data_IF_015642626830
#
_entry.id   IF_015642626830
#
_cell.length_a   1.000
_cell.length_b   1.000
_cell.length_c   1.000
_cell.angle_alpha   90.00
_cell.angle_beta   90.00
_cell.angle_gamma   90.00
#
_symmetry.space_group_name_H-M   'P 1'
#
loop_
_entity.id
_entity.type
_entity.pdbx_description
1 polymer ?
#
# COMPACT_ATOMS: atom_id res chain seq x y z
N UNK A 1 -1.37 -16.94 -29.46
CA UNK A 1 -1.76 -17.12 -28.06
C UNK A 1 -0.58 -18.20 -27.10
N UNK A 2 0.44 -17.67 -27.18
CA UNK A 2 1.21 -19.04 -26.57
C UNK A 2 0.61 -19.07 -24.80
N UNK A 3 0.43 -20.41 -24.18
CA UNK A 3 -0.05 -20.80 -22.75
C UNK A 3 -0.61 -19.69 -22.02
N UNK A 4 -2.17 -19.44 -22.05
CA UNK A 4 -2.81 -19.14 -20.51
C UNK A 4 -2.68 -20.51 -20.28
N UNK A 5 -2.40 -20.05 -18.17
CA UNK A 5 -2.49 -21.04 -17.50
C UNK A 5 -3.75 -21.08 -16.84
N UNK A 6 -4.87 -21.62 -16.81
CA UNK A 6 -5.93 -21.93 -16.29
C UNK A 6 -7.11 -20.74 -17.34
N UNK A 7 -6.32 -20.42 -18.59
CA UNK A 7 -7.05 -19.63 -19.31
C UNK A 7 -7.12 -17.93 -19.01
N UNK A 8 -5.84 -17.91 -17.81
CA UNK A 8 -5.50 -16.37 -17.17
C UNK A 8 -4.00 -16.32 -18.17
N UNK A 9 -3.69 -14.85 -18.06
CA UNK A 9 -2.29 -14.60 -18.62
C UNK A 9 -1.33 -15.35 -17.77
N UNK A 10 -0.05 -15.53 -17.83
CA UNK A 10 0.88 -16.02 -16.78
C UNK A 10 1.11 -15.12 -15.76
N UNK A 11 1.55 -13.27 -16.18
CA UNK A 11 1.41 -12.64 -15.64
C UNK A 11 0.76 -12.28 -14.64
N UNK A 12 -0.43 -12.64 -14.67
CA UNK A 12 -1.32 -12.50 -13.41
C UNK A 12 -0.73 -13.45 -12.13
N UNK A 13 -0.08 -14.95 -12.49
CA UNK A 13 -0.09 -15.62 -11.36
C UNK A 13 1.30 -15.39 -10.93
N UNK A 14 2.54 -14.66 -11.42
CA UNK A 14 3.70 -14.30 -11.36
C UNK A 14 3.12 -12.39 -9.87
N UNK A 15 1.94 -12.06 -10.55
CA UNK A 15 1.54 -11.30 -9.36
C UNK A 15 1.10 -11.58 -8.48
N UNK A 16 0.16 -12.46 -8.21
CA UNK A 16 -0.43 -13.98 -7.22
C UNK A 16 -0.19 -13.66 -6.29
N UNK A 17 1.55 -14.52 -6.59
CA UNK A 17 2.32 -14.66 -6.27
C UNK A 17 3.14 -14.16 -5.16
N UNK A 18 3.48 -12.83 -5.92
CA UNK A 18 4.45 -11.31 -5.33
C UNK A 18 3.57 -11.17 -4.55
N UNK A 19 2.14 -10.97 -4.41
CA UNK A 19 1.59 -10.32 -3.17
C UNK A 19 0.96 -10.88 -2.42
N UNK A 20 0.68 -12.46 -2.86
CA UNK A 20 0.79 -14.06 -1.64
C UNK A 20 2.31 -13.50 -0.65
N UNK A 21 3.16 -13.29 -1.18
CA UNK A 21 4.26 -13.29 -0.21
C UNK A 21 4.39 -11.94 0.32
N UNK A 22 4.36 -11.04 -0.15
CA UNK A 22 4.25 -9.82 0.83
C UNK A 22 2.93 -9.81 1.77
N UNK A 23 1.66 -10.16 1.25
CA UNK A 23 0.75 -10.01 2.26
C UNK A 23 1.18 -11.33 3.65
N UNK A 24 1.57 -12.53 3.23
CA UNK A 24 2.63 -13.23 4.49
C UNK A 24 3.62 -12.28 5.15
N UNK A 25 4.28 -11.78 4.40
CA UNK A 25 5.31 -10.87 5.15
C UNK A 25 4.88 -10.00 6.31
N UNK A 26 3.67 -9.07 5.78
CA UNK A 26 2.78 -8.54 6.18
C UNK A 26 1.86 -8.50 7.45
N UNK A 27 1.30 -9.38 7.25
CA UNK A 27 0.25 -9.65 8.22
C UNK A 27 1.30 -11.20 9.17
N UNK A 28 2.02 -11.85 8.67
CA UNK A 28 3.25 -11.95 9.26
C UNK A 28 3.71 -11.84 10.64
N UNK A 29 4.50 -10.72 10.44
CA UNK A 29 4.93 -9.69 11.04
C UNK A 29 3.79 -8.74 12.04
N UNK A 30 2.99 -8.52 11.74
CA UNK A 30 1.70 -7.47 11.95
C UNK A 30 1.20 -8.32 13.20
N UNK A 31 0.90 -9.52 13.52
CA UNK A 31 0.24 -10.41 14.73
C UNK A 31 1.46 -10.63 15.73
N UNK A 32 2.80 -10.55 15.32
CA UNK A 32 3.75 -10.69 16.67
C UNK A 32 4.11 -9.13 16.59
N UNK A 33 3.37 -8.52 15.95
CA UNK A 33 4.22 -6.87 16.58
C UNK A 33 4.26 -6.51 18.05
N UNK A 34 2.93 -6.02 18.58
CA UNK A 34 2.17 -6.30 19.56
C UNK A 34 2.85 -6.84 20.38
N UNK A 35 2.54 -8.22 20.45
CA UNK A 35 2.85 -9.44 21.32
C UNK A 35 4.25 -9.78 21.66
N UNK A 36 5.34 -9.14 20.61
CA UNK A 36 6.60 -9.50 20.78
C UNK A 36 7.11 -7.45 21.76
N UNK A 37 6.32 -6.52 21.82
CA UNK A 37 6.29 -5.46 22.54
C UNK A 37 5.91 -5.73 24.10
N UNK A 38 4.82 -6.61 24.50
CA UNK A 38 4.15 -6.98 25.59
C UNK A 38 5.15 -7.90 26.12
N UNK A 39 5.37 -8.84 25.60
CA UNK A 39 6.27 -9.92 26.29
C UNK A 39 7.92 -10.00 26.30
N UNK A 40 8.49 -9.42 25.70
CA UNK A 40 9.60 -9.54 25.42
C UNK A 40 10.58 -8.03 25.23
N UNK A 41 9.96 -7.12 24.19
CA UNK A 41 10.83 -6.19 23.63
C UNK A 41 12.09 -5.91 24.04
N UNK A 42 12.62 -4.94 24.59
CA UNK A 42 14.32 -4.87 24.17
C UNK A 42 15.03 -4.92 25.63
N UNK A 43 15.33 -6.32 25.92
CA UNK A 43 15.89 -6.52 27.11
C UNK A 43 14.93 -6.58 28.38
N UNK A 44 15.16 -6.10 29.97
CA UNK A 44 14.33 -6.81 30.66
C UNK A 44 12.91 -5.84 31.16
N UNK A 45 12.47 -4.97 30.21
CA UNK A 45 11.92 -4.16 30.25
C UNK A 45 10.43 -4.35 29.80
N UNK A 46 9.43 -5.03 29.72
CA UNK A 46 8.14 -5.26 28.47
C UNK A 46 7.61 -4.08 28.51
N UNK A 47 7.17 -3.78 27.17
CA UNK A 47 5.78 -2.68 27.26
C UNK A 47 4.73 -2.64 27.72
N UNK A 48 4.07 -1.25 28.32
CA UNK A 48 2.62 -1.32 28.62
C UNK A 48 1.67 -1.53 27.35
N UNK A 49 0.80 -2.37 27.78
CA UNK A 49 -0.72 -2.52 26.31
C UNK A 49 -0.94 -1.52 25.52
N UNK A 50 -0.91 -0.49 26.14
CA UNK A 50 -1.45 0.65 25.57
C UNK A 50 0.16 1.07 25.10
N UNK A 51 0.96 1.39 24.94
CA UNK A 51 2.03 1.78 24.38
C UNK A 51 2.49 0.93 23.11
N UNK A 52 2.10 -0.04 23.68
CA UNK A 52 2.23 -1.09 21.92
C UNK A 52 1.46 -1.22 21.26
N UNK A 53 -0.21 -0.99 21.75
CA UNK A 53 -1.58 -0.60 20.41
C UNK A 53 -1.09 0.99 20.13
N UNK A 54 -0.46 1.94 20.98
CA UNK A 54 -0.52 3.15 20.53
C UNK A 54 0.76 3.17 19.56
N UNK A 55 2.03 2.29 19.27
CA UNK A 55 2.80 2.56 18.13
C UNK A 55 1.98 1.62 17.35
N UNK A 56 1.63 0.12 17.49
CA UNK A 56 0.86 -0.82 16.51
C UNK A 56 -0.25 0.78 15.60
N UNK A 57 -1.14 1.56 16.65
CA UNK A 57 -1.88 2.45 15.67
C UNK A 57 -1.29 3.49 14.67
N UNK A 58 0.11 3.77 15.44
CA UNK A 58 0.84 4.61 14.16
C UNK A 58 1.59 4.13 12.95
N UNK A 59 2.08 2.67 13.62
CA UNK A 59 2.45 2.28 12.10
C UNK A 59 1.50 1.26 11.03
N UNK A 60 0.24 1.09 11.80
CA UNK A 60 -0.87 0.63 10.79
C UNK A 60 -1.38 2.36 9.98
N UNK A 61 -1.30 3.12 10.75
CA UNK A 61 -1.85 4.19 10.10
C UNK A 61 -1.46 4.97 8.96
N UNK A 62 0.35 5.04 9.16
CA UNK A 62 1.40 5.13 8.17
C UNK A 62 0.89 4.50 6.72
N UNK A 63 1.49 3.42 6.79
CA UNK A 63 0.87 2.06 6.17
C UNK A 63 0.08 2.41 5.01
N UNK A 64 -1.24 2.74 5.58
CA UNK A 64 -2.35 3.16 4.88
C UNK A 64 -2.04 4.53 4.35
N UNK A 65 -1.34 5.63 4.34
CA UNK A 65 -1.20 7.12 4.42
C UNK A 65 -0.17 7.09 3.05
N UNK A 66 1.15 5.98 3.51
CA UNK A 66 2.31 6.18 2.28
C UNK A 66 1.82 5.61 1.02
N UNK A 67 1.06 4.86 0.60
CA UNK A 67 0.73 4.23 -0.91
C UNK A 67 0.21 5.40 -1.71
N UNK A 68 -0.21 6.90 -1.37
CA UNK A 68 -0.92 7.62 -1.56
C UNK A 68 0.37 8.23 -2.27
N UNK A 69 1.41 8.28 -1.32
CA UNK A 69 2.58 9.06 -2.02
C UNK A 69 3.80 7.98 -3.10
N UNK A 70 3.49 7.16 -2.34
CA UNK A 70 4.12 6.21 -3.43
C UNK A 70 3.51 6.01 -4.34
N UNK A 71 2.60 5.75 -5.28
CA UNK A 71 1.30 5.43 -6.16
C UNK A 71 2.16 7.00 -7.23
N UNK A 72 1.65 8.07 -6.79
CA UNK A 72 2.17 9.24 -7.44
C UNK A 72 3.75 9.00 -7.59
N UNK A 73 4.98 8.81 -7.11
CA UNK A 73 6.04 8.39 -7.35
C UNK A 73 5.95 7.64 -8.31
N UNK A 74 5.58 6.23 -8.52
CA UNK A 74 5.60 5.51 -10.08
C UNK A 74 4.51 6.21 -10.81
N UNK A 75 3.93 6.67 -10.59
CA UNK A 75 3.19 7.08 -11.96
C UNK A 75 4.19 8.14 -12.66
N UNK A 76 5.04 9.22 -11.62
CA UNK A 76 5.26 10.22 -12.59
C UNK A 76 6.90 9.99 -12.38
N UNK A 77 7.55 9.15 -12.01
CA UNK A 77 9.22 8.79 -11.74
C UNK A 77 9.83 7.46 -12.15
N UNK A 78 9.30 6.55 -11.53
CA UNK A 78 9.59 5.18 -11.26
C UNK A 78 9.53 4.33 -12.31
N UNK A 79 7.83 4.75 -12.24
CA UNK A 79 7.15 3.60 -13.03
C UNK A 79 7.00 2.02 -12.03
N UNK A 80 5.45 1.69 -12.45
CA UNK A 80 5.35 0.77 -11.76
C UNK A 80 6.08 -0.30 -10.90
N UNK A 81 6.36 -0.94 -12.00
CA UNK A 81 7.60 -2.49 -11.59
C UNK A 81 9.07 -1.96 -10.92
N UNK A 82 9.62 -0.64 -11.14
CA UNK A 82 10.70 -0.45 -10.28
C UNK A 82 10.12 0.33 -9.01
N UNK A 83 8.89 0.19 -9.06
CA UNK A 83 8.21 1.06 -7.08
C UNK A 83 7.81 -0.67 -6.37
N UNK A 84 7.66 -1.33 -7.34
CA UNK A 84 7.44 -2.77 -6.59
C UNK A 84 8.53 -3.13 -6.31
N UNK A 85 9.66 -3.49 -7.35
CA UNK A 85 10.83 -3.90 -7.00
C UNK A 85 11.72 -3.13 -5.81
N UNK A 86 11.82 -1.70 -5.64
CA UNK A 86 12.70 -0.99 -4.32
C UNK A 86 11.74 -1.27 -3.05
N UNK A 87 9.97 -1.24 -3.43
CA UNK A 87 9.46 -1.70 -2.11
C UNK A 87 9.76 -2.76 -1.56
N UNK A 88 9.29 -3.96 -2.10
CA UNK A 88 9.58 -5.21 -1.80
C UNK A 88 11.11 -5.41 -1.47
N UNK A 89 12.54 -4.49 -1.81
CA UNK A 89 14.11 -4.86 -1.27
C UNK A 89 13.74 -3.98 0.12
N UNK A 90 13.12 -2.87 0.21
CA UNK A 90 12.90 -1.87 1.33
C UNK A 90 12.03 -3.05 2.66
N UNK A 91 11.47 -3.21 1.98
CA UNK A 91 10.55 -4.14 3.11
C UNK A 91 11.04 -5.64 3.15
N UNK A 92 12.06 -6.01 2.41
CA UNK A 92 12.86 -7.28 2.70
C UNK A 92 13.86 -6.58 3.98
N UNK A 93 14.58 -5.59 3.96
CA UNK A 93 15.45 -5.30 4.54
C UNK A 93 14.55 -4.59 5.97
N UNK A 94 13.56 -4.17 6.06
CA UNK A 94 12.53 -3.98 7.00
C UNK A 94 13.16 -4.93 8.12
N UNK A 95 12.07 -6.17 7.48
CA UNK A 95 12.34 -7.64 8.39
C UNK A 95 13.47 -7.96 8.63
N UNK A 96 14.39 -7.65 7.95
CA UNK A 96 15.62 -8.52 8.35
C UNK A 96 16.28 -7.70 9.53
N UNK A 97 15.90 -5.76 9.58
CA UNK A 97 16.24 -5.29 10.76
C UNK A 97 15.35 -5.25 12.10
N UNK A 98 13.89 -6.02 11.55
CA UNK A 98 13.26 -6.12 13.10
C UNK A 98 13.69 -7.29 13.73
N UNK A 99 14.00 -8.65 12.55
CA UNK A 99 14.86 -9.58 13.38
C UNK A 99 15.90 -9.82 13.41
N UNK A 100 16.96 -8.54 14.18
CA UNK A 100 17.92 -8.46 15.26
C UNK A 100 17.66 -8.49 16.27
N UNK A 101 16.06 -8.12 16.88
CA UNK A 101 15.65 -7.76 17.84
C UNK A 101 16.16 -6.64 18.99
N UNK A 102 16.68 -5.72 18.28
CA UNK A 102 17.51 -4.60 18.95
C UNK A 102 16.92 -3.56 18.70
N UNK A 103 16.72 -2.31 19.88
CA UNK A 103 15.95 -1.01 19.91
C UNK A 103 15.95 -0.16 18.52
N UNK A 104 16.75 0.07 18.10
CA UNK A 104 17.10 1.26 17.05
C UNK A 104 16.82 0.20 15.65
N UNK A 105 17.05 -0.60 15.46
CA UNK A 105 17.02 -1.70 14.57
C UNK A 105 15.52 -2.09 14.20
N UNK A 106 14.64 -2.24 15.12
CA UNK A 106 13.34 -2.23 15.15
C UNK A 106 12.32 -0.99 14.45
N UNK A 107 12.40 -0.32 15.10
CA UNK A 107 11.56 0.82 14.80
C UNK A 107 12.92 1.41 13.34
N UNK A 108 13.78 1.04 12.92
CA UNK A 108 14.32 1.23 11.73
C UNK A 108 13.36 -0.14 10.59
N UNK A 109 13.61 -0.85 11.40
CA UNK A 109 12.47 -2.29 10.57
C UNK A 109 11.12 -1.69 10.59
N UNK A 110 10.32 -0.77 11.05
CA UNK A 110 9.36 -0.33 11.31
C UNK A 110 9.08 0.38 9.79
N UNK A 111 10.11 1.86 10.32
CA UNK A 111 10.18 2.80 9.19
C UNK A 111 10.66 2.44 7.37
N UNK A 112 11.31 1.14 7.35
CA UNK A 112 11.60 0.41 6.22
C UNK A 112 10.20 -0.36 5.78
N UNK A 113 9.09 -0.63 6.38
CA UNK A 113 7.96 -1.67 6.23
C UNK A 113 7.23 -0.26 5.71
N UNK A 114 7.04 0.77 6.28
CA UNK A 114 6.25 1.88 5.79
C UNK A 114 6.30 2.68 4.47
N UNK A 115 7.43 2.35 4.50
CA UNK A 115 8.16 3.43 2.92
C UNK A 115 8.22 2.20 2.48
N UNK A 116 8.69 0.98 2.42
CA UNK A 116 8.38 -0.02 1.06
C UNK A 116 6.98 -0.42 1.05
N UNK A 117 6.16 -0.53 1.48
CA UNK A 117 4.61 -0.95 1.59
C UNK A 117 3.98 0.04 0.92
N UNK A 118 4.48 1.14 1.40
CA UNK A 118 4.29 2.65 0.41
C UNK A 118 4.20 2.95 -0.77
N UNK A 119 5.66 2.08 -1.49
CA UNK A 119 5.99 1.94 -2.68
C UNK A 119 5.75 0.57 -3.58
N UNK A 120 5.26 -0.03 -2.61
CA UNK A 120 4.78 -1.75 -3.08
C UNK A 120 3.44 -1.76 -3.56
N UNK A 121 2.74 -1.31 -2.69
CA UNK A 121 1.01 -1.86 -2.44
C UNK A 121 0.23 -1.06 -3.70
N UNK A 122 0.31 0.07 -4.05
CA UNK A 122 -0.48 0.87 -4.84
C UNK A 122 -0.18 0.14 -6.20
N UNK A 123 1.24 -0.17 -6.84
CA UNK A 123 1.52 0.03 -7.85
C UNK A 123 1.84 -1.77 -8.45
N UNK A 124 1.81 -2.32 -7.61
CA UNK A 124 1.44 -4.15 -7.27
C UNK A 124 -0.12 -3.90 -8.71
N UNK A 125 -0.93 -3.27 -7.74
CA UNK A 125 -2.55 -3.30 -8.05
C UNK A 125 -2.99 -2.68 -9.25
N UNK A 126 -1.68 -1.58 -10.01
CA UNK A 126 -1.75 -1.06 -10.76
C UNK A 126 -1.53 -2.25 -12.23
N UNK A 127 -0.15 -2.68 -11.70
CA UNK A 127 0.19 -3.39 -12.86
C UNK A 127 -0.79 -4.38 -12.70
N UNK A 128 -1.49 -5.28 -12.35
CA UNK A 128 -2.95 -5.66 -12.77
C UNK A 128 -3.82 -5.45 -13.21
N UNK A 129 -4.69 -4.43 -13.04
CA UNK A 129 -5.31 -3.33 -13.75
C UNK A 129 -4.86 -3.01 -15.05
N UNK A 130 -3.39 -2.59 -15.53
CA UNK A 130 -3.47 -2.73 -17.42
C UNK A 130 -2.88 -4.04 -17.43
N UNK A 131 -3.11 -4.98 -17.39
CA UNK A 131 -2.54 -6.44 -17.77
C UNK A 131 -3.66 -6.93 -18.40
N UNK A 132 -4.84 -6.64 -18.11
CA UNK A 132 -6.20 -6.86 -18.77
C UNK A 132 -7.38 -5.29 -19.15
N UNK A 133 -6.11 -3.96 -19.42
CA UNK A 133 -7.23 -2.87 -20.17
C UNK A 133 -7.63 -3.34 -21.29
N UNK A 134 -6.96 -4.31 -22.16
CA UNK A 134 -7.92 -4.30 -23.82
C UNK A 134 -9.00 -5.37 -23.37
N UNK A 135 -9.13 -5.86 -22.20
CA UNK A 135 -10.00 -7.16 -22.07
C UNK A 135 -10.52 -6.92 -20.81
N UNK A 136 -11.82 -5.80 -20.72
CA UNK A 136 -12.63 -5.45 -19.65
C UNK A 136 -13.34 -6.68 -18.76
N UNK A 137 -14.06 -6.93 -19.66
CA UNK A 137 -14.57 -8.43 -19.42
C UNK A 137 -13.82 -9.45 -18.13
N UNK A 138 -12.54 -9.35 -18.09
CA UNK A 138 -11.76 -10.69 -17.82
C UNK A 138 -11.75 -9.68 -16.31
N UNK A 139 -11.47 -8.21 -16.33
CA UNK A 139 -10.92 -7.75 -15.03
C UNK A 139 -11.38 -7.96 -13.67
N UNK A 140 -12.42 -8.38 -13.53
CA UNK A 140 -13.33 -8.47 -12.30
C UNK A 140 -12.84 -10.22 -11.62
N UNK A 141 -12.50 -11.34 -12.67
CA UNK A 141 -11.89 -12.75 -12.22
C UNK A 141 -10.64 -12.11 -12.02
N UNK A 142 -10.07 -11.95 -13.11
CA UNK A 142 -8.26 -11.78 -12.06
C UNK A 142 -8.45 -10.92 -11.03
N UNK A 143 -9.14 -9.69 -11.00
CA UNK A 143 -8.88 -9.44 -9.26
C UNK A 143 -9.45 -10.77 -8.38
N UNK A 144 -10.31 -10.61 -8.81
CA UNK A 144 -10.47 -12.29 -7.84
C UNK A 144 -9.56 -13.19 -7.41
N UNK A 145 -8.90 -13.53 -8.43
CA UNK A 145 -7.31 -14.74 -8.48
C UNK A 145 -6.68 -13.90 -7.63
N UNK A 146 -6.20 -12.71 -8.07
CA UNK A 146 -4.84 -11.67 -7.14
C UNK A 146 -5.82 -11.60 -5.92
N UNK A 147 -6.71 -11.58 -5.27
CA UNK A 147 -7.45 -11.36 -3.94
C UNK A 147 -7.22 -13.13 -3.13
N UNK A 148 -7.33 -13.90 -4.03
CA UNK A 148 -7.64 -15.43 -3.42
C UNK A 148 -5.85 -15.11 -2.71
N UNK A 149 -4.97 -15.06 -3.56
CA UNK A 149 -3.43 -14.61 -2.97
C UNK A 149 -3.28 -13.48 -2.00
N UNK A 150 -3.78 -12.23 -2.00
CA UNK A 150 -3.98 -11.86 -0.51
C UNK A 150 -4.18 -12.34 0.73
N UNK A 151 -5.64 -13.16 0.83
CA UNK A 151 -5.94 -14.11 1.62
C UNK A 151 -5.16 -15.40 1.89
N UNK A 152 -4.57 -16.08 0.81
CA UNK A 152 -3.92 -17.30 1.40
C UNK A 152 -2.28 -16.80 2.05
N UNK A 153 -1.99 -15.51 1.46
CA UNK A 153 -0.70 -14.69 2.17
C UNK A 153 -0.75 -14.54 3.68
N UNK A 154 -2.07 -14.22 3.72
CA UNK A 154 -2.92 -13.39 5.01
C UNK A 154 -2.70 -14.52 5.92
N UNK A 155 -3.37 -15.56 5.59
CA UNK A 155 -3.36 -16.94 6.68
C UNK A 155 -2.58 -17.54 6.93
N UNK A 156 -1.51 -18.03 5.92
CA UNK A 156 -0.17 -18.36 5.97
C UNK A 156 0.91 -17.71 7.22
N UNK A 157 0.64 -16.36 6.48
CA UNK A 157 1.86 -15.66 7.51
C UNK A 157 1.28 -15.47 8.88
N UNK A 158 0.16 -15.42 9.51
CA UNK A 158 -0.10 -14.99 10.17
C UNK A 158 -0.17 -16.59 11.45
N UNK A 159 -0.35 -17.78 10.65
CA UNK A 159 0.00 -19.13 11.12
C UNK A 159 1.49 -19.15 11.42
N UNK A 160 2.10 -19.31 10.42
CA UNK A 160 3.75 -19.88 10.69
C UNK A 160 4.63 -18.70 11.06
N UNK A 161 4.45 -17.66 11.06
CA UNK A 161 5.13 -16.33 11.69
C UNK A 161 4.83 -16.35 13.29
N UNK A 162 3.15 -16.50 13.65
CA UNK A 162 2.98 -17.17 15.20
C UNK A 162 3.80 -18.19 15.58
N UNK A 163 3.42 -19.38 15.09
CA UNK A 163 4.13 -20.56 15.07
C UNK A 163 5.94 -20.37 15.48
N UNK A 164 6.68 -19.90 15.01
CA UNK A 164 7.61 -19.78 15.12
C UNK A 164 8.05 -18.94 15.80
N UNK A 165 7.70 -17.46 15.93
CA UNK A 165 8.02 -16.62 17.03
C UNK A 165 7.34 -16.47 18.13
N UNK A 166 6.38 -17.32 18.34
CA UNK A 166 5.88 -17.39 19.83
C UNK A 166 6.86 -19.09 20.77
N UNK A 167 7.24 -19.85 19.59
CA UNK A 167 7.80 -20.96 20.05
C UNK A 167 8.65 -20.38 21.06
N UNK A 168 9.31 -21.53 21.78
CA UNK A 168 10.83 -21.45 22.64
C UNK A 168 12.17 -21.65 22.05
N UNK A 169 12.07 -22.46 21.05
CA UNK A 169 12.80 -23.33 20.77
C UNK A 169 13.67 -21.97 19.41
N UNK A 170 12.62 -21.15 18.60
CA UNK A 170 13.11 -20.64 17.70
C UNK A 170 12.59 -18.96 17.83
N UNK A 171 11.76 -18.58 18.97
CA UNK A 171 11.72 -16.95 19.25
C UNK A 171 11.23 -15.92 18.08
N UNK A 172 11.04 -14.87 18.28
CA UNK A 172 10.70 -13.56 17.38
C UNK A 172 11.40 -13.49 16.44
N UNK A 173 12.14 -13.31 16.53
CA UNK A 173 13.79 -13.06 15.13
C UNK A 173 13.25 -14.08 14.44
N UNK A 174 12.98 -15.11 14.71
CA UNK A 174 12.58 -16.63 13.52
C UNK A 174 11.26 -15.94 12.92
N UNK A 175 10.24 -15.42 13.72
CA UNK A 175 9.24 -15.26 13.48
C UNK A 175 9.09 -13.94 12.16
N UNK A 176 9.87 -12.60 12.72
CA UNK A 176 10.21 -11.81 11.89
C UNK A 176 11.23 -11.86 10.46
N UNK A 177 12.11 -12.56 11.00
CA UNK A 177 12.97 -13.26 9.61
C UNK A 177 12.16 -14.68 8.62
N UNK A 178 11.30 -15.15 9.30
CA UNK A 178 10.62 -15.56 8.09
C UNK A 178 9.48 -14.86 7.46
N UNK A 179 8.95 -13.52 7.66
CA UNK A 179 8.32 -12.70 7.16
C UNK A 179 9.42 -11.65 6.25
N UNK A 180 10.42 -11.59 6.17
CA UNK A 180 11.55 -11.13 5.58
C UNK A 180 12.04 -12.61 4.28
N UNK A 181 12.51 -13.38 4.88
CA UNK A 181 12.55 -14.79 3.88
C UNK A 181 11.29 -14.57 2.95
N UNK A 182 10.23 -15.15 3.22
CA UNK A 182 9.22 -14.84 1.68
C UNK A 182 9.27 -13.60 1.12
N UNK A 183 9.20 -12.50 1.51
CA UNK A 183 9.36 -11.62 1.17
C UNK A 183 10.85 -11.37 -0.05
N UNK A 184 11.55 -11.81 0.62
CA UNK A 184 13.08 -11.51 -0.50
C UNK A 184 12.18 -12.80 -2.04
N UNK A 185 11.46 -13.73 -1.53
CA UNK A 185 11.16 -14.48 -2.61
C UNK A 185 10.12 -14.44 -3.42
N UNK A 186 9.07 -13.33 -2.86
CA UNK A 186 8.81 -12.28 -3.79
C UNK A 186 9.01 -11.75 -4.61
N UNK A 187 10.26 -10.24 -3.77
CA UNK A 187 10.95 -9.60 -4.70
C UNK A 187 12.14 -10.55 -5.68
N UNK A 188 12.58 -11.65 -5.53
CA UNK A 188 13.37 -12.55 -6.53
C UNK A 188 12.32 -12.90 -7.89
N UNK A 189 11.34 -13.63 -7.12
CA UNK A 189 10.13 -13.85 -8.67
C UNK A 189 9.85 -12.75 -9.50
N UNK A 190 9.59 -11.50 -8.33
CA UNK A 190 9.27 -10.51 -9.42
C UNK A 190 10.18 -9.72 -9.93
N UNK A 191 11.15 -9.91 -9.98
CA UNK A 191 13.01 -9.56 -10.17
C UNK A 191 13.33 -10.39 -11.53
N UNK A 192 12.94 -11.35 -11.74
CA UNK A 192 13.65 -12.35 -12.70
C UNK A 192 11.68 -12.50 -13.96
N UNK A 193 11.09 -12.49 -13.29
CA UNK A 193 10.00 -12.09 -14.47
C UNK A 193 9.46 -11.25 -15.04
N UNK A 194 10.30 -10.17 -15.03
CA UNK A 194 10.15 -9.00 -15.48
C UNK A 194 10.31 -8.88 -16.90
N UNK A 195 10.70 -9.93 -17.65
CA UNK A 195 10.16 -9.86 -19.11
C UNK A 195 8.98 -10.27 -19.38
N UNK A 196 8.00 -11.25 -18.55
CA UNK A 196 6.69 -11.59 -18.94
C UNK A 196 6.09 -9.90 -19.25
N UNK A 197 5.79 -9.22 -18.55
CA UNK A 197 5.18 -7.94 -18.60
C UNK A 197 5.07 -7.31 -19.85
N UNK A 198 6.43 -7.40 -20.53
CA UNK A 198 6.25 -6.21 -21.76
C UNK A 198 6.27 -4.87 -21.69
N UNK A 199 5.51 -4.13 -21.60
CA UNK A 199 5.46 -2.84 -21.99
C UNK A 199 4.84 -2.24 -20.35
N UNK A 200 3.75 -3.63 -20.35
CA UNK A 200 3.30 -2.92 -18.67
C UNK A 200 3.82 -2.63 -17.38
N UNK A 201 3.95 -1.63 -17.12
CA UNK A 201 4.18 -1.05 -15.45
C UNK A 201 5.77 -0.47 -16.20
N UNK A 202 5.95 0.07 -17.23
CA UNK A 202 7.41 0.29 -17.53
C UNK A 202 7.36 2.24 -16.93
N UNK A 203 7.95 2.58 -16.66
CA UNK A 203 8.55 4.56 -16.36
C UNK A 203 7.87 5.04 -17.60
N UNK A 204 7.16 6.47 -17.67
CA UNK A 204 7.23 7.17 -18.56
C UNK A 204 8.51 7.18 -19.72
N UNK A 205 9.12 7.07 -19.65
CA UNK A 205 10.70 7.69 -19.77
C UNK A 205 11.19 6.10 -20.37
N UNK A 206 10.89 5.37 -20.26
CA UNK A 206 11.17 3.97 -20.78
C UNK A 206 10.31 3.23 -21.87
N UNK A 207 8.84 3.97 -21.53
CA UNK A 207 7.94 3.64 -22.89
C UNK A 207 8.94 3.80 -24.17
N UNK A 208 8.70 4.96 -24.21
CA UNK A 208 9.34 5.52 -25.75
C UNK A 208 10.78 4.70 -26.13
N UNK A 209 11.63 4.49 -25.41
CA UNK A 209 12.67 3.58 -26.04
C UNK A 209 12.24 2.18 -25.86
N UNK A 210 11.20 1.74 -25.26
CA UNK A 210 10.53 0.18 -25.41
C UNK A 210 9.75 0.29 -26.91
N UNK A 211 9.45 1.30 -27.12
CA UNK A 211 8.21 1.37 -28.44
C UNK A 211 9.02 0.85 -29.59
N UNK A 212 10.50 2.27 -29.51
CA UNK A 212 11.59 2.12 -30.53
C UNK A 212 11.93 1.10 -30.75
N UNK A 213 12.36 0.39 -29.51
CA UNK A 213 13.25 -1.26 -29.73
C UNK A 213 12.33 -2.65 -30.03
N UNK A 214 10.93 -2.66 -30.12
CA UNK A 214 9.92 -3.40 -30.48
C UNK A 214 9.38 -3.41 -32.08
N UNK A 215 8.99 -1.80 -32.18
CA UNK A 215 8.69 -1.45 -33.57
C UNK A 215 7.37 -1.49 -33.11
N UNK A 216 6.87 -2.00 -31.57
CA UNK A 216 5.09 -1.24 -31.68
C UNK A 216 4.83 -0.06 -32.01
N UNK A 217 5.90 0.80 -31.67
CA UNK A 217 5.14 2.31 -31.99
C UNK A 217 4.55 2.69 -33.03
N UNK A 218 4.76 2.38 -34.25
CA UNK A 218 3.76 2.45 -35.23
C UNK A 218 2.82 1.97 -35.67
N UNK A 219 2.49 0.96 -34.85
CA UNK A 219 0.83 0.55 -34.49
C UNK A 219 -0.25 1.15 -34.12
N UNK A 220 0.25 1.32 -33.05
CA UNK A 220 -0.77 2.24 -32.25
C UNK A 220 -0.92 3.57 -32.69
N UNK A 221 0.01 4.33 -33.29
CA UNK A 221 -0.11 5.11 -33.78
C UNK A 221 -0.93 5.64 -34.92
N UNK A 222 -1.71 4.21 -35.77
CA UNK A 222 -2.19 4.33 -37.08
C UNK A 222 -3.82 3.71 -36.20
N UNK A 223 -3.69 3.03 -35.37
CA UNK A 223 -4.95 2.37 -34.68
C UNK A 223 -5.61 3.58 -33.41
N UNK A 224 -5.08 4.27 -33.40
CA UNK A 224 -5.53 5.27 -32.49
C UNK A 224 -5.87 6.68 -33.64
N UNK A 225 -5.42 6.59 -34.57
CA UNK A 225 -5.92 7.81 -35.38
C UNK A 225 -7.10 7.07 -36.44
N UNK A 226 -7.48 5.99 -35.96
CA UNK A 226 -8.98 4.90 -37.17
C UNK A 226 -9.72 4.75 -35.69
N UNK A 227 -9.46 4.90 -34.94
CA UNK A 227 -10.62 4.94 -33.79
C UNK A 227 -10.68 6.23 -33.42
N UNK A 228 -10.60 7.47 -33.60
CA UNK A 228 -11.39 8.76 -33.23
C UNK A 228 -12.88 8.34 -33.12
N UNK A 229 -13.66 7.63 -32.61
CA UNK A 229 -14.72 7.54 -31.80
C UNK A 229 -14.85 8.85 -31.02
N UNK A 230 -15.47 9.82 -31.92
CA UNK A 230 -16.54 10.99 -30.96
C UNK A 230 -16.12 10.74 -28.96
N UNK A 231 -15.15 10.39 -28.79
CA UNK A 231 -15.10 10.84 -27.51
C UNK A 231 -14.64 12.04 -27.24
N UNK A 232 -15.29 12.85 -26.04
CA UNK A 232 -15.14 14.47 -25.54
C UNK A 232 -13.85 13.85 -25.63
N UNK A 233 -12.75 15.13 -26.32
CA UNK A 233 -11.47 15.45 -26.04
C UNK A 233 -11.51 15.51 -24.06
N UNK A 234 -9.84 14.96 -23.87
CA UNK A 234 -9.97 15.57 -22.32
C UNK A 234 -9.76 16.76 -22.26
N UNK A 235 -10.39 17.84 -21.86
CA UNK A 235 -9.73 18.97 -21.53
C UNK A 235 -8.15 18.76 -20.57
N UNK A 236 -7.24 19.05 -21.52
CA UNK A 236 -5.81 19.48 -21.05
C UNK A 236 -6.32 20.61 -20.05
N UNK A 237 -7.28 20.65 -18.65
CA UNK A 237 -7.15 21.78 -17.58
C UNK A 237 -5.87 22.33 -17.53
N UNK A 238 -6.01 23.31 -17.41
CA UNK A 238 -5.07 24.84 -17.01
C UNK A 238 -4.88 24.60 -15.69
N UNK A 239 -3.52 23.78 -15.52
CA UNK A 239 -3.23 23.38 -13.93
C UNK A 239 -3.34 24.15 -12.81
N UNK A 240 -3.60 25.48 -12.99
CA UNK A 240 -3.89 26.71 -11.88
C UNK A 240 -4.34 26.69 -10.85
N UNK A 241 -5.25 25.98 -10.64
CA UNK A 241 -5.91 25.75 -9.09
C UNK A 241 -5.85 24.81 -8.10
N UNK A 242 -5.10 23.16 -8.96
CA UNK A 242 -4.92 22.34 -7.75
C UNK A 242 -3.89 23.13 -7.12
N UNK A 243 -2.55 23.77 -6.52
CA UNK A 243 -1.80 24.21 -5.83
C UNK A 243 -2.21 24.83 -5.01
N UNK A 244 -3.31 25.48 -5.03
CA UNK A 244 -4.51 26.47 -3.77
C UNK A 244 -5.21 25.27 -3.03
N UNK A 245 -6.21 24.52 -3.64
CA UNK A 245 -6.82 23.79 -2.88
C UNK A 245 -6.32 22.95 -2.15
N UNK A 246 -5.14 22.15 -2.57
CA UNK A 246 -3.67 21.57 -1.86
C UNK A 246 -3.27 22.14 -0.56
N UNK A 247 -3.13 23.62 -0.66
CA UNK A 247 -2.72 24.35 0.13
C UNK A 247 -3.55 24.35 1.65
N UNK A 248 -4.55 24.75 0.84
CA UNK A 248 -5.49 25.01 1.53
C UNK A 248 -6.08 23.64 2.71
N UNK A 249 -6.38 22.47 2.07
CA UNK A 249 -6.49 21.79 2.94
C UNK A 249 -5.48 20.79 3.28
N UNK A 250 -4.14 21.21 3.24
CA UNK A 250 -2.79 21.02 4.17
C UNK A 250 -2.84 22.43 5.39
N UNK A 251 -3.35 23.07 4.93
CA UNK A 251 -3.04 24.07 6.74
C UNK A 251 -4.44 23.84 7.05
N UNK A 252 -5.68 23.05 6.39
CA UNK A 252 -6.84 22.91 7.30
C UNK A 252 -6.60 21.22 8.22
N UNK A 253 -5.94 20.63 7.21
CA UNK A 253 -5.20 19.29 8.23
C UNK A 253 -4.42 19.63 9.41
N UNK A 254 -3.96 20.33 9.14
CA UNK A 254 -2.45 21.08 10.40
C UNK A 254 -3.37 21.40 11.64
N UNK A 255 -4.25 22.71 10.67
CA UNK A 255 -5.19 23.39 12.21
C UNK A 255 -6.15 22.11 12.64
N UNK A 256 -7.15 21.52 12.36
CA UNK A 256 -7.87 20.49 12.66
C UNK A 256 -7.17 19.77 13.52
N UNK A 257 -5.64 18.95 13.22
CA UNK A 257 -4.90 18.28 13.89
C UNK A 257 -4.31 19.07 15.11
N UNK A 258 -4.03 20.45 15.31
CA UNK A 258 -3.26 20.99 16.58
C UNK A 258 -4.41 21.56 17.21
N UNK A 259 -5.76 21.58 16.82
CA UNK A 259 -6.99 22.07 17.87
C UNK A 259 -7.34 20.52 18.42
N UNK A 260 -7.70 19.24 17.31
CA UNK A 260 -8.04 18.78 18.46
C UNK A 260 -6.63 18.06 19.12
N UNK A 261 -5.17 17.75 19.15
CA UNK A 261 -4.70 17.43 20.12
C UNK A 261 -4.70 18.57 20.86
N UNK A 262 -4.84 19.39 21.14
CA UNK A 262 -4.87 20.69 22.52
C UNK A 262 -6.42 19.76 22.68
N UNK A 263 -7.30 20.15 22.54
CA UNK A 263 -8.49 19.73 23.18
C UNK A 263 -8.26 18.51 24.39
N UNK A 264 -7.72 16.99 23.35
CA UNK A 264 -7.57 15.81 24.20
C UNK A 264 -6.26 16.14 25.13
N UNK A 265 -5.70 17.05 25.15
CA UNK A 265 -4.36 17.14 25.94
C UNK A 265 -5.16 17.79 27.23
N UNK A 266 -5.90 18.27 27.32
CA UNK A 266 -6.88 19.03 28.36
C UNK A 266 -7.37 18.11 29.22
N UNK A 267 -7.97 17.13 28.14
CA UNK A 267 -9.19 15.77 28.89
C UNK A 267 -8.15 15.07 29.42
N UNK A 268 -7.13 14.34 29.21
CA UNK A 268 -6.83 13.13 29.66
C UNK A 268 -4.89 13.76 29.37
N UNK A 269 -4.12 14.43 30.82
CA UNK A 269 -3.08 14.88 31.09
C UNK A 269 -2.16 13.58 31.33
N UNK A 270 -2.50 12.43 31.80
CA UNK A 270 -1.90 11.16 32.16
C UNK A 270 -1.25 10.32 30.86
N UNK A 271 -1.33 10.80 29.70
CA UNK A 271 -0.76 10.26 28.49
C UNK A 271 0.59 10.28 27.88
N UNK A 272 1.34 9.68 28.09
CA UNK A 272 2.36 9.54 27.77
C UNK A 272 3.01 10.20 26.05
N UNK A 273 4.03 10.32 25.38
CA UNK A 273 3.88 11.49 24.14
C UNK A 273 3.36 10.20 22.98
N UNK A 274 3.99 9.26 22.74
CA UNK A 274 3.64 7.87 22.04
C UNK A 274 2.17 8.17 21.69
N UNK A 275 1.30 7.71 22.97
CA UNK A 275 0.09 7.67 23.06
C UNK A 275 -0.36 9.29 22.70
N UNK A 276 0.00 10.03 23.38
CA UNK A 276 -0.68 11.14 22.21
C UNK A 276 -0.60 11.19 21.14
N UNK A 277 0.78 11.33 20.50
CA UNK A 277 0.81 10.80 19.44
C UNK A 277 -0.43 10.07 18.61
N UNK A 278 0.01 8.76 18.77
CA UNK A 278 -1.32 7.59 18.28
C UNK A 278 -2.79 8.68 18.08
N UNK A 279 -3.13 9.10 19.39
CA UNK A 279 -4.30 9.31 19.76
C UNK A 279 -5.49 10.59 19.43
N UNK A 280 -3.95 11.80 19.27
CA UNK A 280 -4.53 12.87 19.01
C UNK A 280 -4.12 13.32 17.69
N UNK A 281 -3.07 13.16 17.42
CA UNK A 281 -2.15 13.77 16.23
C UNK A 281 -2.49 12.54 15.19
N UNK A 282 -2.70 11.24 15.16
CA UNK A 282 -2.73 10.40 14.28
C UNK A 282 -4.31 10.53 13.43
N UNK A 283 -5.60 10.21 13.79
CA UNK A 283 -6.54 10.38 13.26
C UNK A 283 -6.73 11.58 12.20
N UNK A 284 -6.51 12.68 12.79
CA UNK A 284 -6.49 14.32 12.32
C UNK A 284 -5.64 14.04 11.39
N UNK A 285 -4.73 13.46 11.12
CA UNK A 285 -3.55 13.59 10.16
C UNK A 285 -4.28 12.64 8.91
N UNK A 286 -4.81 11.47 9.01
CA UNK A 286 -5.02 10.32 8.27
C UNK A 286 -6.71 11.05 8.10
N UNK A 287 -7.50 11.47 8.42
CA UNK A 287 -8.83 12.04 8.05
C UNK A 287 -8.72 13.78 7.13
N UNK A 288 -8.03 14.52 8.14
CA UNK A 288 -7.33 15.54 7.13
C UNK A 288 -6.86 14.89 5.86
N UNK A 289 -5.61 14.60 5.84
CA UNK A 289 -5.36 13.69 4.11
C UNK A 289 -6.41 12.92 3.43
N UNK A 290 -7.01 12.36 3.59
CA UNK A 290 -8.33 11.71 2.78
C UNK A 290 -9.19 13.09 2.62
N UNK A 291 -9.57 13.96 3.48
CA UNK A 291 -10.59 15.13 3.05
C UNK A 291 -10.03 15.95 1.91
N UNK A 292 -8.70 16.44 2.21
CA UNK A 292 -7.71 17.38 1.37
C UNK A 292 -7.66 16.49 -0.13
N UNK A 293 -7.28 15.37 -0.03
CA UNK A 293 -7.27 14.33 -0.92
C UNK A 293 -8.25 14.39 -2.10
N UNK A 294 -9.65 14.10 -1.42
CA UNK A 294 -10.92 13.72 -2.28
C UNK A 294 -11.01 15.83 -2.59
N UNK A 295 -11.22 16.38 -1.60
CA UNK A 295 -11.56 17.39 -1.52
C UNK A 295 -10.76 18.23 -2.89
N UNK A 296 -9.10 17.84 -3.44
CA UNK A 296 -9.08 18.32 -4.19
C UNK A 296 -9.35 17.81 -6.02
N UNK A 297 -9.37 16.04 -5.93
CA UNK A 297 -10.33 15.22 -7.00
C UNK A 297 -11.63 16.41 -7.31
N UNK A 298 -12.16 16.30 -6.11
CA UNK A 298 -13.73 16.65 -6.68
C UNK A 298 -14.12 18.08 -6.94
N UNK A 299 -12.45 18.93 -6.89
CA UNK A 299 -12.74 20.45 -7.21
C UNK A 299 -11.50 20.14 -8.30
N UNK A 300 -12.00 19.45 -9.48
CA UNK A 300 -11.09 19.22 -10.63
C UNK A 300 -11.88 19.54 -11.75
N UNK A 301 -12.10 20.96 -12.16
CA UNK A 301 -12.69 20.92 -13.31
C UNK A 301 -12.59 20.70 -14.71
N UNK A 302 -11.47 19.96 -14.70
CA UNK A 302 -11.32 18.85 -16.15
C UNK A 302 -12.10 18.11 -16.24
N UNK A 303 -12.76 17.50 -14.77
CA UNK A 303 -13.30 15.96 -14.59
C UNK A 303 -14.84 16.12 -15.36
N UNK A 304 -14.82 15.32 -16.33
CA UNK A 304 -16.10 15.19 -17.33
C UNK A 304 -17.20 14.91 -16.32
N UNK A 305 -18.20 14.99 -16.53
CA UNK A 305 -19.53 14.96 -15.86
C UNK A 305 -19.67 12.73 -14.88
N UNK A 306 -19.12 12.36 -15.81
CA UNK A 306 -19.18 10.82 -15.83
C UNK A 306 -17.93 10.38 -15.04
N UNK A 307 -16.89 11.04 -14.81
CA UNK A 307 -16.07 11.10 -14.34
C UNK A 307 -16.10 11.04 -12.78
N UNK A 308 -16.68 12.70 -12.65
CA UNK A 308 -17.68 13.12 -11.11
C UNK A 308 -18.01 12.31 -10.48
N UNK A 309 -19.33 11.88 -11.44
CA UNK A 309 -20.56 10.54 -11.05
C UNK A 309 -19.52 9.76 -10.17
N UNK A 310 -18.62 8.63 -10.97
CA UNK A 310 -17.38 7.67 -10.86
C UNK A 310 -17.10 8.04 -9.22
N UNK A 311 -16.71 9.28 -9.29
CA UNK A 311 -15.55 9.96 -7.72
C UNK A 311 -16.59 9.53 -6.70
N UNK A 312 -17.47 10.42 -7.19
CA UNK A 312 -18.69 10.61 -6.24
C UNK A 312 -19.29 8.64 -5.61
N UNK A 313 -19.44 8.16 -6.64
CA UNK A 313 -19.88 6.99 -6.33
C UNK A 313 -18.51 5.92 -5.43
N UNK A 314 -17.31 6.11 -5.33
CA UNK A 314 -16.34 6.16 -5.16
C UNK A 314 -16.11 6.43 -3.70
N UNK A 315 -16.58 7.45 -3.23
CA UNK A 315 -16.55 8.28 -2.00
C UNK A 315 -18.11 7.24 -1.19
N UNK A 316 -19.21 7.47 -1.78
CA UNK A 316 -20.01 6.94 -1.07
C UNK A 316 -19.99 5.21 -0.90
N UNK A 317 -19.18 4.46 -1.43
CA UNK A 317 -18.64 3.43 -0.96
C UNK A 317 -18.14 3.25 -0.51
N UNK A 318 -17.05 4.17 0.00
CA UNK A 318 -15.85 4.10 0.86
C UNK A 318 -16.34 4.63 2.19
N UNK A 319 -17.17 5.45 2.47
CA UNK A 319 -17.63 5.43 3.71
C UNK A 319 -18.32 4.15 4.41
N UNK A 320 -19.23 3.52 3.67
CA UNK A 320 -19.87 2.37 4.13
C UNK A 320 -18.74 1.08 4.18
N UNK A 321 -17.18 0.89 3.67
CA UNK A 321 -16.16 0.18 3.87
C UNK A 321 -15.52 0.78 4.69
N UNK A 322 -15.29 1.66 5.34
CA UNK A 322 -15.02 2.27 6.88
C UNK A 322 -15.62 1.39 7.99
N UNK A 323 -16.49 1.43 8.02
CA UNK A 323 -17.32 0.81 9.51
C UNK A 323 -17.22 -1.02 8.76
N UNK A 324 -16.73 -0.78 7.68
CA UNK A 324 -16.48 -2.10 7.75
C UNK A 324 -15.50 -2.93 8.20
N UNK A 325 -14.32 -2.06 7.51
CA UNK A 325 -13.06 -2.22 8.25
C UNK A 325 -13.01 -1.64 10.26
N UNK A 326 -13.21 -0.86 10.03
CA UNK A 326 -12.76 -0.85 11.55
C UNK A 326 -13.40 -2.07 12.10
N UNK A 327 -14.86 -2.59 12.00
CA UNK A 327 -14.88 -3.61 12.81
C UNK A 327 -14.02 -4.89 12.51
N UNK A 328 -13.48 -4.94 11.93
CA UNK A 328 -12.48 -5.95 10.64
C UNK A 328 -11.54 -6.06 11.73
N UNK A 329 -10.93 -4.70 12.06
CA UNK A 329 -9.30 -3.90 12.83
C UNK A 329 -9.65 -4.36 13.61
N UNK A 330 -11.07 -4.18 14.65
CA UNK A 330 -11.14 -4.56 16.21
C UNK A 330 -10.82 -5.95 16.46
N UNK A 331 -11.25 -6.91 15.55
CA UNK A 331 -10.63 -8.50 15.98
C UNK A 331 -9.37 -8.53 16.18
N UNK A 332 -8.10 -7.56 15.24
CA UNK A 332 -6.57 -7.87 15.34
C UNK A 332 -6.01 -7.07 16.62
N UNK A 333 -6.94 -6.23 16.98
CA UNK A 333 -6.28 -5.22 17.90
C UNK A 333 -6.69 -5.63 19.34
N UNK A 334 -8.18 -5.36 19.62
CA UNK A 334 -8.65 -5.33 20.93
C UNK A 334 -9.18 -6.44 21.30
N UNK A 335 -9.45 -7.69 20.43
CA UNK A 335 -10.11 -9.03 20.81
C UNK A 335 -9.25 -9.71 20.93
N UNK A 336 -8.03 -9.46 21.11
CA UNK A 336 -6.98 -10.29 21.35
C UNK A 336 -5.76 -9.59 22.60
#
# INVERSE_FOLDING_TARGET
>A
MKGNIFGQKPALFVLFFTEMWERFSYYGMRVLLVVFLVKVAFGDSPWDRADALALYGIYTGLVYFTPMIGGILADKFLGYRKAVLAGALIMTLGHAAMAMEVDWSFYLGLALLIIGNGLFKPNISSIVGQLYDKEPELKDGDYTIFYMGINAGAFLGIMLCSYYGESADWGYSWGFGLAGIFMLIGLIQFYFAQGIFGRIGLAPSELAAYDASTGSGSQEGGLAKAEELDLPKISQGDGQEGPRAIRWAIIGTVIAAVVYGLIISFMDPQVNALQTFSRQFMPPIIIGSVVAFVGWIVSDKSLLKIERDRVWSIIVFSFFIIFFWWAFEQAGGSMT
#
